data_IF_956459263700
#
_entry.id   IF_956459263700
#
_cell.length_a   1.000
_cell.length_b   1.000
_cell.length_c   1.000
_cell.angle_alpha   90.00
_cell.angle_beta   90.00
_cell.angle_gamma   90.00
#
_symmetry.space_group_name_H-M   'P 1'
#
loop_
_entity.id
_entity.type
_entity.pdbx_description
1 polymer ?
#
# COMPACT_ATOMS: atom_id res chain seq x y z
N UNK A 1 -19.03 51.10 27.38
CA UNK A 1 -19.31 49.69 27.48
C UNK A 1 -17.66 49.18 27.33
N UNK A 2 -17.26 48.13 28.50
CA UNK A 2 -16.24 47.54 28.25
C UNK A 2 -15.48 46.26 27.29
N UNK A 3 -15.04 46.48 26.21
CA UNK A 3 -15.15 45.08 25.24
C UNK A 3 -13.62 44.72 25.71
N UNK A 4 -13.42 43.43 25.59
CA UNK A 4 -12.74 42.68 26.11
C UNK A 4 -12.00 41.82 24.54
N UNK A 5 -11.17 43.08 24.29
CA UNK A 5 -10.35 43.20 23.18
C UNK A 5 -10.00 41.65 22.78
N UNK A 6 -9.14 41.18 23.42
CA UNK A 6 -8.30 40.05 23.52
C UNK A 6 -9.07 38.73 23.60
N UNK A 7 -9.88 39.03 24.32
CA UNK A 7 -11.31 37.55 24.52
C UNK A 7 -11.83 37.36 23.07
N UNK A 8 -12.51 38.52 22.31
CA UNK A 8 -12.54 38.71 20.95
C UNK A 8 -12.20 38.35 19.83
N UNK A 9 -10.61 38.32 20.03
CA UNK A 9 -9.66 37.56 19.35
C UNK A 9 -9.54 36.50 19.24
N UNK A 10 -9.46 36.05 20.39
CA UNK A 10 -9.13 34.61 20.91
C UNK A 10 -10.59 33.80 20.48
N UNK A 11 -11.76 34.44 20.67
CA UNK A 11 -13.22 34.06 19.71
C UNK A 11 -13.07 33.58 18.37
N UNK A 12 -12.34 34.60 17.25
CA UNK A 12 -12.30 34.16 16.50
C UNK A 12 -11.52 32.89 15.67
N UNK A 13 -10.70 32.00 16.51
CA UNK A 13 -10.72 30.62 16.19
C UNK A 13 -9.46 30.94 14.71
N UNK A 14 -8.65 31.69 14.66
CA UNK A 14 -7.81 31.63 13.09
C UNK A 14 -6.54 31.08 13.48
N UNK A 15 -6.20 30.19 12.21
CA UNK A 15 -4.61 29.77 12.53
C UNK A 15 -3.55 30.40 11.63
N UNK A 16 -2.82 31.04 12.44
CA UNK A 16 -1.55 31.73 11.72
C UNK A 16 -0.92 33.27 12.53
N UNK A 17 -0.99 34.79 11.76
CA UNK A 17 -0.51 35.83 12.68
C UNK A 17 -1.59 36.66 11.78
N UNK A 18 -2.23 37.34 12.76
CA UNK A 18 -3.55 38.46 12.53
C UNK A 18 -2.60 39.57 13.00
N UNK A 19 -2.77 40.40 11.53
CA UNK A 19 -1.40 41.90 11.54
C UNK A 19 -3.04 42.93 11.68
N UNK A 20 -3.01 43.33 12.35
CA UNK A 20 -4.26 44.96 12.95
C UNK A 20 -3.14 46.12 12.69
N UNK A 21 -3.42 47.03 11.78
CA UNK A 21 -2.89 48.40 11.49
C UNK A 21 -3.72 49.21 12.17
N UNK A 22 -3.69 50.08 12.26
CA UNK A 22 -4.83 51.53 12.90
C UNK A 22 -4.20 52.28 12.64
N UNK A 23 -4.88 53.66 11.72
CA UNK A 23 -4.21 54.73 10.94
C UNK A 23 -5.03 56.10 11.51
N UNK A 24 -4.64 56.90 11.59
CA UNK A 24 -5.75 58.17 11.86
C UNK A 24 -6.43 58.97 10.52
N UNK A 25 -7.79 58.36 10.30
CA UNK A 25 -8.36 59.33 9.07
C UNK A 25 -8.32 60.35 9.00
N UNK A 26 -9.13 61.40 7.84
CA UNK A 26 -9.66 62.70 7.94
C UNK A 26 -10.97 62.72 9.09
N UNK A 27 -11.61 63.51 9.30
CA UNK A 27 -12.83 64.19 10.31
C UNK A 27 -13.14 63.20 11.65
N UNK A 28 -11.58 62.55 12.19
CA UNK A 28 -11.46 62.08 13.45
C UNK A 28 -12.33 60.53 13.46
N UNK A 29 -12.30 59.67 12.05
CA UNK A 29 -12.31 58.95 11.88
C UNK A 29 -10.74 57.77 12.23
N UNK A 30 -11.13 56.33 12.17
CA UNK A 30 -9.87 55.88 12.13
C UNK A 30 -10.21 54.35 10.83
N UNK A 31 -9.23 54.42 10.49
CA UNK A 31 -8.72 53.32 9.43
C UNK A 31 -8.31 52.23 10.06
N UNK A 32 -8.50 51.09 9.71
CA UNK A 32 -8.08 49.96 10.57
C UNK A 32 -8.40 49.17 9.06
N UNK A 33 -6.92 48.04 9.36
CA UNK A 33 -6.72 47.11 8.23
C UNK A 33 -6.35 45.66 8.61
N UNK A 34 -6.77 44.53 8.29
CA UNK A 34 -6.55 42.95 9.11
C UNK A 34 -6.61 42.32 8.17
N UNK A 35 -5.10 41.89 8.19
CA UNK A 35 -4.95 40.55 7.60
C UNK A 35 -3.90 39.77 8.03
N UNK A 36 -4.95 38.02 7.71
CA UNK A 36 -4.37 37.08 8.47
C UNK A 36 -3.05 36.74 7.32
N UNK A 37 -2.36 35.93 8.24
CA UNK A 37 -1.07 35.83 7.44
C UNK A 37 -0.53 33.87 7.86
N UNK A 38 -0.77 33.03 7.09
CA UNK A 38 -0.63 31.73 7.59
C UNK A 38 0.62 31.11 6.77
N UNK A 39 1.90 31.06 7.78
CA UNK A 39 3.29 30.82 7.03
C UNK A 39 3.45 28.82 6.66
N UNK A 40 2.27 28.62 7.54
CA UNK A 40 2.42 26.90 7.77
C UNK A 40 2.04 26.78 5.99
N UNK A 41 1.06 27.54 5.16
CA UNK A 41 0.22 27.44 4.59
C UNK A 41 1.55 27.26 2.86
N UNK A 42 1.74 26.46 2.23
CA UNK A 42 2.98 26.68 1.00
C UNK A 42 2.34 26.99 0.12
N UNK A 43 0.88 27.00 -0.05
CA UNK A 43 0.58 28.10 -1.27
C UNK A 43 1.02 29.29 -1.48
N UNK A 44 1.28 30.04 -2.44
CA UNK A 44 2.01 31.55 -3.10
C UNK A 44 0.77 32.51 -2.91
N UNK A 45 -1.09 31.73 -3.23
CA UNK A 45 -1.97 32.26 -3.26
C UNK A 45 -2.13 32.93 -2.22
N UNK A 46 -2.06 32.52 -1.06
CA UNK A 46 -2.20 33.01 0.44
C UNK A 46 -2.12 34.79 0.32
N UNK A 47 -0.90 35.16 -0.58
CA UNK A 47 0.34 36.72 -0.64
C UNK A 47 -1.06 37.31 -1.07
N UNK A 48 -2.19 36.85 -2.21
CA UNK A 48 -3.05 37.53 -3.13
C UNK A 48 -4.61 37.83 -2.55
N UNK A 49 -4.36 37.67 -1.01
CA UNK A 49 -5.81 37.85 -0.13
C UNK A 49 -5.44 38.98 0.01
N UNK A 50 -6.34 40.01 -0.30
CA UNK A 50 -6.26 41.78 0.65
C UNK A 50 -6.66 41.77 1.51
N UNK A 51 -6.11 42.63 2.41
CA UNK A 51 -6.52 43.21 3.84
C UNK A 51 -7.64 43.00 3.83
N UNK A 52 -8.42 43.14 5.00
CA UNK A 52 -9.64 43.53 5.39
C UNK A 52 -9.49 45.15 6.01
N UNK A 53 -10.04 46.33 4.94
CA UNK A 53 -9.51 47.86 5.68
C UNK A 53 -10.82 48.42 6.07
N UNK A 54 -11.42 48.95 6.69
CA UNK A 54 -12.51 49.36 7.41
C UNK A 54 -12.10 51.18 7.49
N UNK A 55 -13.30 52.22 7.28
CA UNK A 55 -12.85 53.28 7.82
C UNK A 55 -13.97 53.98 8.71
N UNK A 56 -14.09 54.08 10.17
CA UNK A 56 -15.52 54.41 11.15
C UNK A 56 -15.15 54.83 11.76
N UNK A 57 -15.98 55.72 12.67
CA UNK A 57 -15.60 56.24 14.15
C UNK A 57 -15.11 55.18 14.70
N UNK A 58 -14.42 55.72 15.94
CA UNK A 58 -13.92 55.17 17.55
C UNK A 58 -15.24 54.24 18.23
N UNK A 59 -16.31 54.62 18.28
CA UNK A 59 -17.64 54.14 18.51
C UNK A 59 -18.15 53.24 17.64
N UNK A 60 -18.03 53.22 16.32
CA UNK A 60 -18.49 52.24 15.46
C UNK A 60 -17.49 51.26 15.75
N UNK A 61 -16.30 51.12 15.78
CA UNK A 61 -15.30 50.14 15.90
C UNK A 61 -15.28 49.40 17.69
N UNK A 62 -15.52 50.34 18.42
CA UNK A 62 -16.38 49.72 19.26
C UNK A 62 -17.35 48.61 19.51
N UNK A 63 -18.70 48.82 18.65
CA UNK A 63 -19.62 48.32 18.62
C UNK A 63 -19.75 47.13 17.96
N UNK A 64 -18.91 47.15 16.54
CA UNK A 64 -19.29 46.41 15.54
C UNK A 64 -17.97 45.85 15.19
N UNK A 65 -16.99 45.96 15.16
CA UNK A 65 -15.51 45.46 14.47
C UNK A 65 -15.48 44.21 14.77
N UNK A 66 -15.45 43.33 15.84
CA UNK A 66 -15.94 41.88 16.00
C UNK A 66 -16.78 41.17 15.56
N UNK A 67 -17.66 41.56 15.14
CA UNK A 67 -18.66 41.21 14.07
C UNK A 67 -18.60 41.00 13.10
N UNK A 68 -18.15 42.07 12.20
CA UNK A 68 -17.41 42.62 10.92
C UNK A 68 -16.42 41.21 10.12
N UNK A 69 -15.58 41.26 11.20
CA UNK A 69 -14.23 40.46 10.55
C UNK A 69 -14.29 39.34 11.19
N UNK A 70 -15.44 38.66 11.98
CA UNK A 70 -15.73 37.16 12.19
C UNK A 70 -15.49 36.20 10.80
N UNK A 71 -16.62 36.27 10.43
CA UNK A 71 -17.29 35.46 9.10
C UNK A 71 -15.83 35.91 8.15
N UNK A 72 -15.06 36.70 7.41
CA UNK A 72 -14.18 36.81 6.63
C UNK A 72 -12.44 36.33 7.26
N UNK A 73 -12.63 36.47 8.98
CA UNK A 73 -11.07 35.81 9.09
C UNK A 73 -11.21 34.55 9.09
N UNK A 74 -12.22 34.17 9.69
CA UNK A 74 -12.43 32.48 9.92
C UNK A 74 -12.51 31.93 7.82
N UNK A 75 -13.03 32.61 7.11
CA UNK A 75 -13.45 31.90 5.61
C UNK A 75 -11.52 32.36 5.32
N UNK A 76 -10.93 33.07 5.62
CA UNK A 76 -9.08 33.14 5.10
C UNK A 76 -8.40 32.04 5.59
N UNK A 77 -8.85 31.83 7.19
CA UNK A 77 -7.94 31.22 7.89
C UNK A 77 -8.43 29.74 7.10
N UNK A 78 -10.07 29.24 6.84
CA UNK A 78 -10.16 28.06 6.81
C UNK A 78 -9.46 27.51 4.88
N UNK A 79 -9.74 28.50 4.14
CA UNK A 79 -8.78 28.57 3.25
C UNK A 79 -7.46 28.60 2.74
N UNK A 80 -6.24 29.00 4.03
CA UNK A 80 -5.48 28.60 4.31
C UNK A 80 -4.71 27.19 4.93
N UNK A 81 -5.53 26.80 5.79
CA UNK A 81 -5.50 25.72 6.29
C UNK A 81 -6.22 24.30 5.28
N UNK A 82 -7.09 24.42 4.50
CA UNK A 82 -7.31 23.90 3.29
C UNK A 82 -6.20 23.99 2.44
N UNK A 83 -5.94 24.71 1.39
CA UNK A 83 -4.99 24.96 0.26
C UNK A 83 -3.42 23.87 1.05
N UNK A 84 -3.37 23.94 2.25
CA UNK A 84 -2.11 23.13 2.59
C UNK A 84 -2.54 21.65 2.66
N UNK A 85 -3.59 21.28 3.49
CA UNK A 85 -4.19 20.40 3.48
C UNK A 85 -3.99 19.70 1.83
N UNK A 86 -5.09 20.39 0.95
CA UNK A 86 -4.62 19.45 -0.41
C UNK A 86 -3.58 19.74 -0.97
N UNK A 87 -2.24 20.42 -0.89
CA UNK A 87 -1.07 20.39 -1.32
C UNK A 87 -0.35 19.08 -0.68
N UNK A 88 -0.79 18.93 0.68
CA UNK A 88 0.34 17.55 1.33
C UNK A 88 -0.35 16.36 0.61
N UNK A 89 -1.70 16.37 0.45
CA UNK A 89 -2.73 14.86 0.01
C UNK A 89 -1.99 15.04 -1.31
N UNK A 90 -2.04 15.98 -2.19
CA UNK A 90 -1.21 15.79 -3.65
C UNK A 90 -0.20 15.17 -3.21
N UNK A 91 0.91 15.74 -3.25
CA UNK A 91 2.11 15.56 -2.76
C UNK A 91 2.49 14.02 -2.16
N UNK A 92 1.06 13.28 -1.41
CA UNK A 92 1.16 11.77 -1.32
C UNK A 92 0.92 10.99 -1.85
N UNK A 93 -0.39 11.49 -2.99
CA UNK A 93 -1.00 10.85 -4.59
C UNK A 93 0.09 10.53 -5.31
N UNK A 94 1.01 11.92 -5.43
CA UNK A 94 2.20 11.88 -5.76
C UNK A 94 3.07 10.88 -6.02
N UNK A 95 3.48 10.36 -4.32
CA UNK A 95 4.54 9.66 -3.99
C UNK A 95 3.85 8.08 -4.55
N UNK A 96 2.61 8.30 -4.01
CA UNK A 96 2.03 6.57 -4.17
C UNK A 96 2.08 6.33 -5.34
N UNK A 97 1.48 7.06 -6.52
CA UNK A 97 1.21 6.78 -7.88
C UNK A 97 2.39 6.89 -8.97
N UNK A 98 3.69 7.45 -8.14
CA UNK A 98 5.00 6.83 -8.71
C UNK A 98 5.78 5.56 -7.89
N UNK A 99 5.08 5.37 -6.46
CA UNK A 99 5.96 4.39 -6.12
C UNK A 99 5.50 2.68 -7.07
N UNK A 100 3.65 3.23 -7.21
CA UNK A 100 3.15 1.61 -7.91
C UNK A 100 3.83 1.96 -9.38
N UNK A 101 4.12 2.86 -10.07
CA UNK A 101 4.74 3.03 -11.40
C UNK A 101 5.75 2.12 -11.20
N UNK A 102 6.75 2.55 -10.42
CA UNK A 102 7.93 2.07 -10.56
C UNK A 102 8.04 0.48 -9.76
N UNK A 103 6.84 0.19 -8.79
CA UNK A 103 6.85 -1.30 -8.35
C UNK A 103 6.32 -1.73 -9.43
N UNK A 104 5.37 -1.87 -10.42
CA UNK A 104 4.99 -2.00 -11.89
C UNK A 104 6.36 -2.44 -13.00
N UNK A 105 6.77 -1.11 -12.86
CA UNK A 105 8.76 -1.58 -13.62
C UNK A 105 9.29 -2.63 -13.79
N UNK A 106 9.67 -2.33 -12.51
CA UNK A 106 10.43 -3.38 -11.44
C UNK A 106 9.70 -4.90 -11.61
N UNK A 107 8.47 -5.02 -11.50
CA UNK A 107 7.99 -6.73 -11.46
C UNK A 107 7.58 -6.76 -12.91
N UNK A 108 7.54 -5.62 -13.80
CA UNK A 108 7.88 -6.44 -15.06
C UNK A 108 9.27 -6.93 -15.70
N UNK A 109 10.49 -5.96 -15.49
CA UNK A 109 11.67 -6.32 -15.68
C UNK A 109 12.29 -7.34 -15.15
N UNK A 110 11.85 -7.47 -14.11
CA UNK A 110 12.12 -8.88 -13.36
C UNK A 110 11.39 -10.09 -14.11
N UNK A 111 10.01 -9.81 -14.44
CA UNK A 111 9.26 -11.03 -14.57
C UNK A 111 9.87 -11.43 -16.54
N UNK A 112 10.10 -10.06 -16.65
CA UNK A 112 11.07 -9.91 -18.49
C UNK A 112 12.44 -10.86 -18.30
N UNK A 113 13.43 -10.75 -17.72
CA UNK A 113 14.79 -11.12 -17.19
C UNK A 113 14.67 -12.54 -16.66
N UNK A 114 13.66 -13.35 -16.10
CA UNK A 114 13.50 -14.36 -15.78
C UNK A 114 12.70 -15.05 -16.91
N UNK A 115 12.22 -14.72 -18.07
CA UNK A 115 11.68 -15.49 -19.20
C UNK A 115 12.68 -15.68 -20.06
N UNK A 116 13.92 -14.16 -20.35
CA UNK A 116 14.42 -14.42 -21.45
C UNK A 116 15.64 -16.16 -20.66
N UNK A 117 15.84 -15.70 -19.38
CA UNK A 117 17.02 -16.69 -18.69
C UNK A 117 16.41 -18.57 -19.16
N UNK A 118 14.95 -18.51 -18.55
CA UNK A 118 14.50 -19.86 -19.02
C UNK A 118 14.94 -20.10 -20.27
N UNK A 119 14.06 -19.19 -21.37
CA UNK A 119 14.45 -19.22 -22.97
C UNK A 119 15.12 -19.57 -23.52
N UNK A 120 16.57 -19.24 -22.98
CA UNK A 120 17.90 -19.31 -23.30
C UNK A 120 18.40 -20.59 -22.53
N UNK A 121 18.12 -20.93 -21.62
CA UNK A 121 18.51 -22.15 -20.62
C UNK A 121 17.95 -23.34 -21.47
N UNK A 122 16.70 -23.18 -21.94
CA UNK A 122 15.79 -23.95 -22.59
C UNK A 122 16.33 -24.46 -24.08
N UNK A 123 16.53 -23.47 -24.79
CA UNK A 123 17.42 -23.55 -26.39
C UNK A 123 19.05 -23.60 -26.07
N UNK A 124 19.19 -24.39 -25.37
CA UNK A 124 20.55 -24.49 -24.88
C UNK A 124 20.64 -26.07 -25.18
N UNK A 125 19.64 -26.79 -24.25
CA UNK A 125 19.06 -27.83 -23.79
C UNK A 125 18.83 -28.14 -24.95
N UNK A 126 17.91 -27.81 -25.86
CA UNK A 126 17.67 -28.53 -26.85
C UNK A 126 18.45 -28.42 -28.32
N UNK A 127 19.34 -27.27 -28.37
CA UNK A 127 20.77 -27.34 -28.76
C UNK A 127 21.48 -28.75 -28.63
N UNK A 128 22.30 -28.64 -27.18
CA UNK A 128 22.75 -30.42 -26.79
C UNK A 128 22.09 -31.29 -26.98
N UNK A 129 20.65 -31.27 -27.09
CA UNK A 129 19.99 -32.54 -27.08
C UNK A 129 19.92 -33.09 -28.65
N UNK A 130 20.17 -31.99 -29.82
CA UNK A 130 20.06 -32.41 -31.17
C UNK A 130 21.72 -32.65 -31.65
N UNK A 131 22.76 -32.07 -30.70
CA UNK A 131 24.14 -32.75 -30.81
C UNK A 131 24.15 -34.22 -30.46
N UNK A 132 23.31 -34.23 -29.63
CA UNK A 132 23.23 -35.78 -29.34
C UNK A 132 23.98 -36.11 -27.84
N UNK A 133 24.20 -34.81 -26.79
CA UNK A 133 24.75 -34.49 -25.54
C UNK A 133 24.01 -34.29 -24.75
N UNK A 134 22.95 -35.13 -24.67
CA UNK A 134 21.78 -35.25 -23.43
C UNK A 134 22.11 -35.12 -22.05
N UNK A 135 23.70 -35.49 -21.56
CA UNK A 135 23.73 -35.13 -19.90
C UNK A 135 24.01 -33.62 -19.92
N UNK A 136 24.58 -33.35 -21.04
CA UNK A 136 25.10 -31.63 -20.91
C UNK A 136 23.78 -30.82 -20.94
N UNK A 137 22.80 -31.54 -22.14
CA UNK A 137 21.43 -30.63 -22.38
C UNK A 137 20.48 -30.76 -20.99
N UNK A 138 21.06 -31.97 -20.72
CA UNK A 138 20.16 -31.88 -19.00
C UNK A 138 20.42 -30.94 -17.74
N UNK A 139 21.88 -30.40 -17.95
CA UNK A 139 22.30 -29.93 -17.09
C UNK A 139 21.98 -28.29 -17.22
N UNK A 140 22.11 -28.34 -18.78
CA UNK A 140 21.52 -26.54 -19.40
C UNK A 140 20.07 -26.04 -19.11
N UNK A 141 19.12 -27.24 -18.93
CA UNK A 141 17.91 -27.54 -18.02
C UNK A 141 17.57 -26.64 -16.95
N UNK A 142 17.01 -25.12 -17.12
CA UNK A 142 16.74 -24.18 -16.03
C UNK A 142 16.24 -24.93 -14.70
N UNK A 143 16.40 -24.65 -13.19
CA UNK A 143 16.23 -25.67 -12.20
C UNK A 143 14.73 -25.20 -11.83
N UNK A 144 13.95 -25.54 -11.23
CA UNK A 144 12.33 -25.81 -10.63
C UNK A 144 12.53 -24.87 -9.63
N UNK A 145 13.58 -24.79 -9.02
CA UNK A 145 14.04 -23.93 -8.05
C UNK A 145 14.01 -22.48 -8.03
N UNK A 146 14.38 -22.25 -9.42
CA UNK A 146 14.35 -20.39 -10.16
C UNK A 146 13.16 -20.25 -11.07
N UNK A 147 12.52 -21.76 -11.27
CA UNK A 147 10.95 -21.25 -12.51
C UNK A 147 10.03 -22.23 -11.40
N UNK A 148 9.52 -21.36 -10.53
CA UNK A 148 8.17 -22.23 -9.68
C UNK A 148 7.38 -22.30 -10.68
N UNK A 149 7.23 -21.45 -11.51
CA UNK A 149 6.12 -21.16 -12.68
C UNK A 149 5.49 -22.01 -13.78
N UNK A 150 7.27 -22.52 -13.94
CA UNK A 150 7.41 -23.51 -15.36
C UNK A 150 7.83 -24.64 -14.74
N UNK A 151 7.93 -25.04 -13.60
CA UNK A 151 8.29 -26.45 -12.94
C UNK A 151 7.74 -27.87 -13.69
N UNK A 152 6.86 -27.71 -14.23
CA UNK A 152 6.43 -28.67 -14.72
C UNK A 152 7.00 -29.60 -16.02
N UNK A 153 7.16 -27.96 -16.71
CA UNK A 153 7.47 -28.10 -17.82
C UNK A 153 9.12 -28.28 -17.93
N UNK A 154 9.46 -27.86 -17.05
CA UNK A 154 11.23 -28.28 -16.68
C UNK A 154 11.21 -29.64 -16.23
N UNK A 155 10.18 -29.92 -15.18
CA UNK A 155 10.09 -31.58 -14.89
C UNK A 155 10.45 -32.77 -16.15
N UNK A 156 9.10 -32.49 -16.73
CA UNK A 156 9.16 -33.59 -17.95
C UNK A 156 10.06 -32.78 -18.75
N UNK A 157 11.25 -31.54 -19.09
CA UNK A 157 12.13 -31.84 -20.04
C UNK A 157 13.37 -32.37 -19.22
N UNK A 158 13.67 -32.14 -18.02
CA UNK A 158 14.08 -32.79 -17.14
C UNK A 158 14.25 -34.60 -17.30
N UNK A 159 12.90 -35.04 -17.17
CA UNK A 159 13.21 -36.86 -17.17
C UNK A 159 12.66 -36.94 -18.66
N UNK A 160 12.47 -36.11 -19.41
CA UNK A 160 12.65 -36.75 -20.86
C UNK A 160 14.31 -36.82 -21.84
N UNK A 161 14.94 -35.70 -21.02
CA UNK A 161 16.45 -35.59 -21.28
C UNK A 161 17.25 -36.83 -20.75
N UNK A 162 16.77 -36.86 -19.34
CA UNK A 162 17.52 -38.29 -18.56
C UNK A 162 16.80 -39.52 -18.86
N UNK A 163 15.93 -39.65 -19.62
CA UNK A 163 15.51 -40.74 -20.23
C UNK A 163 16.19 -41.50 -21.41
N UNK A 164 17.14 -40.09 -22.49
CA UNK A 164 17.95 -40.93 -23.84
C UNK A 164 19.83 -41.17 -23.10
N UNK A 165 19.80 -40.53 -21.87
CA UNK A 165 21.29 -41.05 -21.75
C UNK A 165 21.08 -41.71 -19.97
N UNK A 166 19.87 -42.38 -19.14
CA UNK A 166 19.92 -43.68 -18.40
C UNK A 166 20.22 -44.55 -19.65
N UNK A 167 21.05 -45.00 -19.66
CA UNK A 167 21.62 -46.26 -20.15
C UNK A 167 20.73 -47.60 -19.76
N UNK A 168 19.46 -48.57 -19.95
CA UNK A 168 19.34 -49.10 -19.37
C UNK A 168 20.16 -49.84 -18.58
N UNK A 169 20.10 -49.87 -16.98
CA UNK A 169 20.88 -50.61 -16.43
C UNK A 169 21.52 -51.72 -16.84
N UNK A 170 22.74 -52.00 -16.79
CA UNK A 170 23.39 -53.00 -16.89
C UNK A 170 23.14 -54.05 -16.37
N UNK A 171 21.67 -54.54 -15.93
CA UNK A 171 21.43 -55.91 -15.18
C UNK A 171 19.60 -54.99 -15.59
N UNK A 172 19.54 -56.35 -17.17
CA UNK A 172 18.61 -56.24 -17.29
C UNK A 172 18.40 -57.47 -16.83
N UNK A 173 17.00 -57.93 -15.95
CA UNK A 173 16.34 -58.97 -16.50
C UNK A 173 14.66 -58.43 -16.40
N UNK A 174 14.17 -58.78 -17.78
CA UNK A 174 12.54 -58.31 -17.50
C UNK A 174 12.04 -59.90 -16.84
N UNK A 175 10.94 -59.66 -15.93
CA UNK A 175 10.13 -60.67 -15.98
C UNK A 175 8.42 -59.94 -15.60
N UNK A 176 8.30 -59.84 -16.90
CA UNK A 176 6.80 -59.66 -16.48
C UNK A 176 5.75 -61.79 -16.24
N UNK A 177 4.94 -61.89 -16.20
CA UNK A 177 3.58 -60.88 -15.42
C UNK A 177 3.17 -62.02 -14.28
N UNK A 178 1.98 -61.93 -13.49
CA UNK A 178 0.77 -62.38 -12.94
C UNK A 178 1.38 -63.76 -11.77
N UNK A 179 0.23 -63.67 -10.67
CA UNK A 179 -0.95 -63.01 -10.95
C UNK A 179 -1.20 -62.74 -9.19
N UNK A 180 -2.07 -62.36 -8.79
CA UNK A 180 -3.30 -61.89 -7.31
C UNK A 180 -3.30 -63.67 -6.85
N UNK A 181 -3.40 -63.78 -5.59
CA UNK A 181 -5.00 -64.06 -5.17
C UNK A 181 -5.01 -63.32 -3.51
N UNK A 182 -6.13 -62.84 -3.14
CA UNK A 182 -6.94 -63.64 -1.92
C UNK A 182 -6.63 -62.04 -1.04
N UNK A 183 -7.85 -61.47 -0.58
CA UNK A 183 -8.47 -61.30 0.90
C UNK A 183 -8.17 -62.30 1.84
N UNK A 184 -8.19 -61.75 2.94
CA UNK A 184 -8.64 -61.79 3.78
C UNK A 184 -8.24 -61.16 5.62
N UNK A 185 -9.20 -60.41 6.40
CA UNK A 185 -9.20 -60.50 7.85
C UNK A 185 -7.45 -60.52 8.65
N UNK A 186 -7.76 -59.65 9.49
CA UNK A 186 -8.41 -59.89 10.71
C UNK A 186 -8.25 -58.44 11.82
N UNK A 187 -9.04 -57.21 11.87
CA UNK A 187 -9.26 -56.89 13.64
C UNK A 187 -8.21 -56.33 14.45
N UNK A 188 -8.25 -55.17 14.70
CA UNK A 188 -8.70 -54.50 15.76
C UNK A 188 -8.33 -53.34 16.35
N UNK A 189 -9.55 -52.58 16.54
CA UNK A 189 -9.93 -51.82 17.23
C UNK A 189 -11.46 -50.27 17.01
N UNK A 190 -12.43 -50.88 16.74
CA UNK A 190 -12.91 -50.02 17.03
C UNK A 190 -12.67 -48.91 18.27
N UNK A 191 -12.61 -47.85 17.84
CA UNK A 191 -14.10 -46.64 18.64
C UNK A 191 -15.26 -45.82 18.10
N UNK A 192 -16.38 -46.40 18.06
CA UNK A 192 -17.54 -45.87 17.83
C UNK A 192 -17.87 -44.05 18.00
N UNK A 193 -18.42 -43.57 16.83
CA UNK A 193 -18.19 -41.93 16.95
C UNK A 193 -20.25 -42.46 16.77
N UNK A 194 -20.58 -41.66 17.71
CA UNK A 194 -21.60 -41.56 17.79
C UNK A 194 -22.59 -39.91 17.08
N UNK A 195 -23.98 -40.08 16.62
CA UNK A 195 -24.50 -39.34 15.77
C UNK A 195 -24.59 -37.48 16.56
N UNK A 196 -23.65 -37.38 17.65
CA UNK A 196 -23.66 -35.74 18.12
C UNK A 196 -22.28 -35.43 18.12
N UNK A 197 -21.37 -35.94 17.93
CA UNK A 197 -19.71 -34.91 17.15
C UNK A 197 -19.34 -34.99 18.27
N UNK A 198 -19.19 -34.93 19.75
CA UNK A 198 -18.28 -34.98 20.54
C UNK A 198 -17.84 -36.26 21.39
N UNK A 199 -16.42 -36.62 22.11
CA UNK A 199 -15.97 -37.49 22.62
C UNK A 199 -15.77 -36.78 24.15
N UNK A 200 -16.50 -37.75 24.90
CA UNK A 200 -16.61 -37.39 26.29
C UNK A 200 -15.78 -38.06 27.40
N UNK A 201 -14.92 -37.14 28.02
CA UNK A 201 -13.89 -37.28 28.81
C UNK A 201 -14.78 -37.17 30.13
N UNK A 202 -14.61 -38.70 31.30
CA UNK A 202 -15.18 -38.54 32.32
C UNK A 202 -14.00 -37.99 33.17
N UNK A 203 -15.13 -36.95 34.10
CA UNK A 203 -14.43 -36.18 35.14
C UNK A 203 -15.36 -36.28 36.58
N UNK A 204 -15.45 -37.24 37.41
CA UNK A 204 -15.67 -37.31 38.68
C UNK A 204 -15.30 -35.95 39.64
N UNK A 205 -16.69 -35.15 40.26
CA UNK A 205 -16.99 -35.74 41.44
C UNK A 205 -17.77 -34.82 41.74
N UNK A 206 -19.37 -35.03 42.52
CA UNK A 206 -19.81 -34.40 43.77
C UNK A 206 -20.81 -35.24 44.41
N UNK A 207 -20.42 -36.23 45.56
CA UNK A 207 -20.76 -35.62 47.22
C UNK A 207 -21.95 -36.85 47.40
N UNK A 208 -22.09 -37.20 48.74
CA UNK A 208 -22.49 -37.22 49.74
C UNK A 208 -21.36 -37.82 51.10
#
# INVERSE_FOLDING_TARGET
>A
MNINFFNQIQALDFTGVLQLNISKGAENNLIVSVLLNNEQCGDNAKNLIPPLTFNATPQEFDEGFFEQIKAPIQTVSGVMVDMEKFLKQMEEVKKQSAMEKEKTEKAKKEKEAKDKKFKDGMAKADELEKEGKFREAWMKVPDITEFPEKADEIRRRKTALSAKFATPSLFGEAEEPQPEPSQEEETTADCPIDETGNCQFYETDEEE
#
